data_IF_443460769841
#
_entry.id   IF_443460769841
#
_cell.length_a   1.000
_cell.length_b   1.000
_cell.length_c   1.000
_cell.angle_alpha   90.00
_cell.angle_beta   90.00
_cell.angle_gamma   90.00
#
_symmetry.space_group_name_H-M   'P 1'
#
loop_
_entity.id
_entity.type
_entity.pdbx_description
1 polymer ?
#
# COMPACT_ATOMS: atom_id res chain seq x y z
N UNK A 1 1.31 -4.03 13.53
CA UNK A 1 1.00 -4.99 14.40
C UNK A 1 2.84 -5.89 14.59
N UNK A 2 2.28 -5.92 16.08
CA UNK A 2 3.63 -6.69 16.44
C UNK A 2 3.18 -7.61 17.14
N UNK A 3 3.25 -8.92 16.55
CA UNK A 3 3.15 -10.05 17.08
C UNK A 3 4.19 -11.27 17.28
N UNK A 4 4.46 -11.84 18.49
CA UNK A 4 4.87 -13.29 19.20
C UNK A 4 4.35 -14.15 18.57
N UNK A 5 4.81 -15.32 17.88
CA UNK A 5 4.66 -16.62 17.70
C UNK A 5 5.60 -17.41 18.31
N UNK A 6 4.97 -18.65 19.39
CA UNK A 6 5.29 -19.61 19.98
C UNK A 6 4.17 -20.77 20.18
N UNK A 7 5.04 -21.64 20.79
CA UNK A 7 3.85 -23.12 20.86
C UNK A 7 2.57 -23.52 20.54
N UNK A 8 2.42 -22.90 19.03
CA UNK A 8 1.50 -22.89 18.58
C UNK A 8 0.08 -21.49 18.69
N UNK A 9 0.78 -20.70 19.68
CA UNK A 9 -0.05 -19.47 20.15
C UNK A 9 0.38 -18.13 18.74
N UNK A 10 -0.12 -17.67 19.02
CA UNK A 10 0.12 -16.13 18.29
C UNK A 10 -0.54 -15.20 18.97
N UNK A 11 0.34 -14.49 19.67
CA UNK A 11 -0.17 -13.09 20.71
C UNK A 11 0.46 -11.93 19.77
N UNK A 12 -0.67 -10.81 20.02
CA UNK A 12 -0.49 -9.45 20.00
C UNK A 12 0.04 -8.43 20.78
N UNK A 13 1.34 -8.20 21.04
CA UNK A 13 2.14 -7.61 21.53
C UNK A 13 2.04 -6.00 21.35
N UNK A 14 1.27 -5.34 20.66
CA UNK A 14 1.14 -4.25 20.52
C UNK A 14 0.77 -3.45 18.35
N UNK A 15 -0.24 -2.75 18.20
CA UNK A 15 -0.98 -2.62 17.37
C UNK A 15 -0.46 -1.01 17.45
N UNK A 16 -0.62 0.06 15.92
CA UNK A 16 -0.46 1.07 15.21
C UNK A 16 -0.48 1.24 14.24
N UNK A 17 -0.83 2.76 13.84
CA UNK A 17 -1.36 2.63 12.55
C UNK A 17 -1.72 4.35 12.12
N UNK A 18 -1.31 4.94 11.06
CA UNK A 18 -2.32 5.59 10.39
C UNK A 18 -3.52 5.46 9.71
N UNK A 19 -4.62 5.79 10.24
CA UNK A 19 -5.85 5.66 9.49
C UNK A 19 -6.32 6.53 8.86
N UNK A 20 -5.53 7.41 8.12
CA UNK A 20 -5.80 9.00 7.09
C UNK A 20 -4.39 8.12 6.45
N UNK A 21 -3.67 7.40 5.97
CA UNK A 21 -2.78 6.92 5.26
C UNK A 21 -2.96 5.72 4.34
N UNK A 22 -2.98 5.73 3.21
CA UNK A 22 -3.43 4.45 2.22
C UNK A 22 -2.73 4.52 0.62
N UNK A 23 -3.23 3.76 0.18
CA UNK A 23 -2.91 3.81 -1.23
C UNK A 23 -3.25 5.07 -1.83
N UNK A 24 -4.50 5.32 -1.71
CA UNK A 24 -5.30 6.32 -2.19
C UNK A 24 -4.32 8.28 -2.48
N UNK A 25 -3.42 7.63 -0.91
CA UNK A 25 -2.78 9.43 -0.84
C UNK A 25 -2.03 9.56 -1.82
N UNK A 26 -1.53 8.01 -2.20
CA UNK A 26 -0.41 8.02 -3.28
C UNK A 26 -0.86 8.36 -4.73
N UNK A 27 -2.04 7.67 -4.78
CA UNK A 27 -2.88 8.43 -6.01
C UNK A 27 -3.29 9.62 -6.03
N UNK A 28 -3.83 10.07 -5.14
CA UNK A 28 -4.19 11.65 -5.23
C UNK A 28 -2.46 12.85 -5.79
N UNK A 29 -1.39 12.53 -4.97
CA UNK A 29 -0.74 12.96 -5.54
C UNK A 29 -0.22 13.33 -6.58
N UNK A 30 -0.23 11.67 -7.55
CA UNK A 30 0.21 11.40 -9.04
C UNK A 30 -0.96 11.95 -9.59
N UNK A 31 -1.67 12.25 -9.43
CA UNK A 31 -3.52 12.77 -9.97
C UNK A 31 -2.99 13.92 -10.12
N UNK A 32 -2.89 15.10 -8.65
CA UNK A 32 -2.34 15.85 -8.93
C UNK A 32 -1.37 16.56 -9.89
N UNK A 33 -0.13 15.53 -9.48
CA UNK A 33 0.88 15.98 -10.81
C UNK A 33 0.65 15.96 -12.07
N UNK A 34 -0.48 15.09 -12.55
CA UNK A 34 -1.02 14.66 -13.73
C UNK A 34 -1.55 15.91 -14.23
N UNK A 35 -2.92 16.37 -13.45
CA UNK A 35 -3.23 17.77 -13.76
C UNK A 35 -3.08 18.55 -13.43
N UNK A 36 -1.67 18.67 -12.92
CA UNK A 36 -0.79 20.47 -13.18
C UNK A 36 -0.06 20.33 -14.45
N UNK A 37 0.71 19.03 -14.63
CA UNK A 37 1.21 18.87 -16.38
C UNK A 37 0.05 19.20 -17.51
N UNK A 38 -0.87 18.65 -16.94
CA UNK A 38 -1.99 19.02 -18.10
C UNK A 38 -2.54 20.63 -18.47
N UNK A 39 -2.47 21.67 -17.42
CA UNK A 39 -2.38 22.63 -16.83
C UNK A 39 -1.45 23.39 -17.20
N UNK A 40 -0.06 22.69 -17.28
CA UNK A 40 0.58 23.53 -17.95
C UNK A 40 0.68 23.72 -19.21
N UNK A 41 0.33 22.52 -20.17
CA UNK A 41 0.94 22.28 -21.95
C UNK A 41 -0.55 22.71 -21.89
N UNK A 42 -1.68 22.35 -21.43
CA UNK A 42 -2.72 22.80 -22.37
C UNK A 42 -3.69 24.60 -21.85
N UNK A 43 -2.87 24.83 -20.65
CA UNK A 43 -3.76 26.07 -20.01
C UNK A 43 -5.22 25.71 -19.70
N UNK A 44 -5.47 24.58 -18.90
CA UNK A 44 -7.16 23.96 -18.96
C UNK A 44 -6.64 23.18 -17.31
N UNK A 45 -7.33 24.02 -16.25
CA UNK A 45 -7.53 23.38 -14.63
C UNK A 45 -8.45 22.03 -14.97
N UNK A 46 -8.14 21.03 -15.20
CA UNK A 46 -9.12 19.86 -15.15
C UNK A 46 -9.68 19.38 -13.81
N UNK A 47 -9.43 20.15 -12.61
CA UNK A 47 -10.36 20.36 -11.09
C UNK A 47 -10.96 20.50 -11.41
N UNK A 48 -11.30 21.41 -12.25
CA UNK A 48 -13.11 22.00 -12.15
C UNK A 48 -13.88 21.06 -13.00
N UNK A 49 -13.18 20.36 -13.68
CA UNK A 49 -14.05 19.12 -14.73
C UNK A 49 -14.40 17.69 -13.14
N UNK A 50 -14.93 17.60 -13.27
CA UNK A 50 -15.46 16.21 -12.04
C UNK A 50 -14.83 14.69 -12.86
N UNK A 51 -15.32 14.53 -14.23
CA UNK A 51 -15.45 13.49 -14.87
C UNK A 51 -14.10 12.91 -15.78
N UNK A 52 -13.14 14.53 -15.96
CA UNK A 52 -11.87 14.32 -16.23
C UNK A 52 -11.02 13.87 -15.12
N UNK A 53 -11.30 14.42 -14.46
CA UNK A 53 -10.41 14.10 -13.04
C UNK A 53 -10.50 12.69 -12.20
N UNK A 54 -11.71 11.87 -12.24
CA UNK A 54 -11.88 10.64 -12.14
C UNK A 54 -10.98 9.96 -13.10
N UNK A 55 -11.24 10.10 -14.68
CA UNK A 55 -10.44 9.17 -15.47
C UNK A 55 -8.78 9.80 -15.16
N UNK A 56 -8.13 10.84 -14.69
CA UNK A 56 -6.98 11.40 -14.31
C UNK A 56 -6.67 9.76 -13.02
N UNK A 57 -7.67 10.07 -11.97
CA UNK A 57 -7.50 9.46 -10.57
C UNK A 57 -7.11 7.86 -11.14
N UNK A 58 -8.54 7.37 -11.81
CA UNK A 58 -7.85 5.83 -12.28
C UNK A 58 -6.86 5.41 -13.42
N UNK A 59 -6.54 6.25 -13.82
CA UNK A 59 -5.17 6.42 -14.37
C UNK A 59 -3.88 6.60 -13.96
N UNK A 60 -3.87 7.34 -12.69
CA UNK A 60 -2.64 7.62 -11.59
C UNK A 60 -2.55 6.41 -10.42
N UNK A 61 -4.27 5.66 -10.43
CA UNK A 61 -3.36 4.66 -9.59
C UNK A 61 -3.16 3.48 -10.72
N UNK A 62 -3.61 3.32 -11.51
CA UNK A 62 -2.85 2.16 -12.98
C UNK A 62 -1.00 2.02 -12.81
N UNK A 63 -0.92 3.65 -13.13
CA UNK A 63 0.26 3.88 -13.14
C UNK A 63 1.08 3.74 -12.03
N UNK A 64 0.74 4.23 -10.37
CA UNK A 64 1.23 3.88 -9.40
C UNK A 64 1.57 2.51 -9.13
N UNK A 65 0.54 1.56 -9.83
CA UNK A 65 0.98 0.07 -9.80
C UNK A 65 2.18 -0.46 -10.59
N UNK A 66 2.08 0.24 -11.74
CA UNK A 66 2.85 -0.17 -13.51
C UNK A 66 4.13 -0.01 -12.72
N UNK A 67 4.63 1.43 -11.60
CA UNK A 67 5.73 1.77 -11.69
C UNK A 67 6.30 0.90 -10.50
N UNK A 68 5.81 -0.03 -9.83
CA UNK A 68 5.92 -0.63 -8.87
C UNK A 68 7.06 -1.80 -9.17
N UNK A 69 6.66 -2.26 -10.88
CA UNK A 69 7.49 -2.97 -11.26
C UNK A 69 8.45 -2.55 -12.22
N UNK A 70 8.32 -1.46 -12.67
CA UNK A 70 8.70 -0.35 -13.84
C UNK A 70 9.70 0.63 -13.62
N UNK A 71 10.58 1.11 -14.71
CA UNK A 71 11.29 2.77 -13.98
C UNK A 71 10.75 3.86 -14.63
N UNK A 72 9.62 3.53 -15.68
CA UNK A 72 8.60 4.34 -16.06
C UNK A 72 7.57 3.65 -16.64
N UNK A 73 6.60 4.58 -16.98
CA UNK A 73 5.21 4.38 -17.28
C UNK A 73 4.28 5.83 -18.20
N UNK A 74 3.90 5.37 -19.48
CA UNK A 74 3.12 6.38 -20.18
C UNK A 74 1.45 6.40 -19.78
N UNK A 75 1.74 7.49 -19.35
CA UNK A 75 0.16 7.94 -19.06
C UNK A 75 -0.69 8.80 -20.37
N UNK A 76 -1.58 8.13 -20.89
CA UNK A 76 -2.51 8.37 -22.12
C UNK A 76 -4.04 8.47 -22.13
N UNK A 77 -4.65 9.78 -21.95
CA UNK A 77 -5.87 9.93 -21.71
C UNK A 77 -6.33 10.75 -22.91
N UNK A 78 -7.09 9.91 -23.99
CA UNK A 78 -7.46 10.87 -25.38
C UNK A 78 -8.82 11.35 -24.52
N UNK A 79 -9.40 12.69 -25.29
CA UNK A 79 -10.45 13.16 -25.27
C UNK A 79 -10.97 13.35 -23.94
N UNK A 80 -9.71 13.82 -23.15
CA UNK A 80 -9.96 13.77 -20.92
C UNK A 80 -10.45 15.12 -21.32
N UNK A 81 -11.00 16.21 -21.96
CA UNK A 81 -11.83 17.19 -22.04
C UNK A 81 -11.99 17.99 -23.41
N UNK A 82 -12.88 18.96 -23.50
CA UNK A 82 -12.87 19.64 -24.97
C UNK A 82 -12.90 21.25 -24.35
N UNK A 83 -13.10 22.17 -25.51
CA UNK A 83 -12.89 23.09 -25.61
C UNK A 83 -13.77 23.84 -26.65
N UNK A 84 -13.20 25.45 -26.91
CA UNK A 84 -13.96 26.29 -28.19
C UNK A 84 -12.69 25.41 -29.08
N UNK A 85 -11.23 25.33 -28.88
CA UNK A 85 -10.76 24.95 -30.01
C UNK A 85 -10.94 23.30 -30.37
N UNK A 86 -11.17 22.64 -29.59
CA UNK A 86 -11.14 21.25 -29.67
C UNK A 86 -11.21 20.24 -28.73
N UNK A 87 -10.91 18.89 -29.12
CA UNK A 87 -10.67 18.28 -28.10
C UNK A 87 -8.81 18.11 -27.27
N UNK A 88 -9.10 18.19 -26.10
CA UNK A 88 -7.84 17.69 -25.39
C UNK A 88 -7.14 16.34 -24.81
N UNK A 89 -5.76 16.03 -25.16
CA UNK A 89 -5.59 14.66 -24.65
C UNK A 89 -4.03 14.79 -23.74
N UNK A 90 -4.64 14.04 -22.98
CA UNK A 90 -3.14 13.87 -21.58
C UNK A 90 -2.53 12.80 -22.11
N UNK A 91 -0.86 13.39 -22.40
CA UNK A 91 0.02 12.01 -22.47
C UNK A 91 1.59 12.73 -21.65
N UNK A 92 1.44 11.73 -20.37
CA UNK A 92 2.47 12.34 -19.66
C UNK A 92 3.52 10.97 -19.63
N UNK A 93 5.03 11.04 -19.82
CA UNK A 93 5.28 9.92 -19.26
C UNK A 93 5.86 10.17 -17.42
N UNK A 94 5.87 9.14 -17.00
CA UNK A 94 6.12 9.33 -15.42
C UNK A 94 6.99 8.34 -15.31
N UNK A 95 8.17 8.75 -14.30
CA UNK A 95 9.24 7.74 -13.98
C UNK A 95 9.08 7.26 -12.36
N UNK A 96 9.29 6.45 -11.92
CA UNK A 96 9.22 5.77 -10.74
C UNK A 96 10.19 6.44 -9.66
N UNK A 97 11.56 7.25 -10.16
CA UNK A 97 12.18 8.94 -9.17
C UNK A 97 11.04 9.48 -8.79
N UNK A 98 10.76 10.08 -9.82
CA UNK A 98 9.31 11.72 -9.88
C UNK A 98 8.05 11.01 -9.15
N UNK A 99 7.91 10.07 -9.22
CA UNK A 99 6.78 8.93 -8.36
C UNK A 99 6.96 9.23 -6.89
N UNK A 100 8.19 8.50 -6.46
CA UNK A 100 9.00 8.33 -5.12
C UNK A 100 9.68 9.51 -4.83
N UNK A 101 9.59 10.88 -5.56
CA UNK A 101 10.26 12.03 -4.83
C UNK A 101 8.86 13.06 -4.40
N UNK A 102 7.60 12.81 -5.34
CA UNK A 102 6.32 13.66 -4.39
C UNK A 102 6.00 12.79 -3.48
N UNK A 103 5.99 11.44 -3.58
CA UNK A 103 5.60 10.79 -2.28
C UNK A 103 6.03 10.56 -1.08
N UNK A 104 7.23 10.72 -1.18
CA UNK A 104 8.26 10.67 0.40
C UNK A 104 8.18 10.69 1.43
N UNK A 105 7.30 11.95 1.63
CA UNK A 105 6.70 12.39 2.45
C UNK A 105 5.08 11.46 3.29
N UNK A 106 5.11 10.53 2.55
CA UNK A 106 3.67 9.91 2.70
C UNK A 106 4.47 8.35 3.21
N UNK A 107 5.84 8.24 2.59
CA UNK A 107 6.37 7.07 3.07
C UNK A 107 7.00 7.26 4.32
N UNK A 108 7.55 7.98 4.83
CA UNK A 108 8.45 8.79 5.77
C UNK A 108 7.13 8.61 7.24
N UNK A 109 6.32 9.20 6.60
CA UNK A 109 5.08 8.90 7.48
C UNK A 109 4.79 7.61 8.44
N UNK A 110 5.30 6.37 7.98
CA UNK A 110 4.39 5.42 8.32
C UNK A 110 6.04 4.65 8.95
N UNK A 111 7.29 5.92 9.19
CA UNK A 111 7.92 5.17 10.12
C UNK A 111 7.01 5.50 12.20
N UNK A 112 6.56 6.62 12.02
CA UNK A 112 5.75 6.89 13.28
C UNK A 112 6.07 5.87 14.17
N UNK A 113 4.35 5.18 13.60
CA UNK A 113 3.48 4.30 13.95
C UNK A 113 4.41 2.78 14.37
N UNK A 114 5.60 2.59 13.27
CA UNK A 114 5.82 1.40 13.88
C UNK A 114 7.04 1.74 14.75
N UNK A 115 7.77 3.27 14.53
CA UNK A 115 8.31 3.36 16.06
C UNK A 115 7.60 3.27 17.72
N UNK A 116 6.61 3.83 17.53
CA UNK A 116 5.64 3.77 18.43
C UNK A 116 5.06 2.31 18.74
N UNK A 117 4.88 1.31 18.39
CA UNK A 117 4.45 -0.05 18.38
C UNK A 117 5.74 -0.61 18.63
N UNK A 118 7.13 -0.58 18.49
CA UNK A 118 8.07 -0.98 19.34
C UNK A 118 8.38 -0.63 20.47
N UNK A 119 8.23 0.49 20.81
CA UNK A 119 8.18 1.54 22.24
C UNK A 119 7.08 0.80 22.70
N UNK A 120 5.62 0.42 22.86
CA UNK A 120 4.57 0.25 23.47
C UNK A 120 4.59 -1.42 23.92
N UNK A 121 5.48 -2.07 23.03
CA UNK A 121 5.85 -3.30 23.54
C UNK A 121 7.51 -3.44 24.37
N UNK A 122 7.86 -2.43 24.39
CA UNK A 122 9.10 -2.36 25.26
C UNK A 122 10.37 -3.09 24.73
N UNK A 123 10.18 -3.68 23.11
CA UNK A 123 11.44 -3.97 22.39
C UNK A 123 12.42 -3.04 21.24
N UNK A 124 13.28 -3.65 20.97
CA UNK A 124 14.24 -2.91 20.03
C UNK A 124 13.99 -3.59 18.76
N UNK A 125 14.30 -2.88 17.67
CA UNK A 125 14.47 -3.33 16.62
C UNK A 125 15.04 -4.56 15.80
N UNK A 126 16.17 -4.73 16.65
CA UNK A 126 16.99 -6.20 16.77
C UNK A 126 16.36 -7.24 16.78
N UNK A 127 15.15 -7.15 18.01
CA UNK A 127 14.66 -8.29 18.82
C UNK A 127 13.34 -8.58 17.79
N UNK A 128 13.09 -8.21 16.72
CA UNK A 128 12.34 -8.67 15.20
C UNK A 128 12.94 -9.96 14.80
N UNK A 129 12.26 -10.78 14.85
CA UNK A 129 12.21 -12.10 14.27
C UNK A 129 12.48 -12.38 13.18
N UNK A 130 10.87 -11.58 12.43
CA UNK A 130 10.90 -11.46 10.82
C UNK A 130 10.18 -10.19 10.50
N UNK A 131 9.96 -9.64 9.12
CA UNK A 131 8.85 -8.83 9.02
C UNK A 131 8.13 -8.91 8.01
N UNK A 132 6.95 -9.18 8.25
CA UNK A 132 6.11 -9.41 7.40
C UNK A 132 5.49 -8.14 6.44
N UNK A 133 5.18 -7.87 5.08
CA UNK A 133 4.72 -6.98 4.72
C UNK A 133 3.24 -7.25 3.71
N UNK A 134 2.21 -6.74 4.46
CA UNK A 134 0.96 -7.02 3.80
C UNK A 134 0.38 -5.92 3.19
N UNK A 135 -0.66 -6.15 2.22
CA UNK A 135 -1.53 -4.80 1.56
C UNK A 135 -0.49 -4.65 0.39
N UNK A 136 -1.59 -3.91 -0.86
CA UNK A 136 -1.14 -3.76 -2.16
C UNK A 136 0.21 -2.73 -2.14
N UNK A 137 0.09 -1.62 -1.58
CA UNK A 137 1.04 -0.58 -0.95
C UNK A 137 2.19 -1.17 -0.79
N UNK A 138 2.66 -2.47 -0.13
CA UNK A 138 3.85 -2.83 0.45
C UNK A 138 4.09 -3.28 -0.97
N UNK A 139 3.91 -3.06 -1.97
CA UNK A 139 4.49 -3.92 -3.30
C UNK A 139 5.44 -2.72 -3.73
N UNK A 140 5.04 -1.25 -3.40
CA UNK A 140 5.97 -0.10 -4.06
C UNK A 140 7.30 -0.19 -3.42
N UNK A 141 8.31 -0.14 -3.92
CA UNK A 141 9.84 -0.07 -3.45
C UNK A 141 10.50 0.93 -2.89
N UNK A 142 9.68 2.49 -2.53
CA UNK A 142 10.25 2.60 -1.53
C UNK A 142 9.65 2.23 -0.29
N UNK A 143 8.53 1.46 -0.25
CA UNK A 143 7.90 1.64 1.22
C UNK A 143 8.83 0.26 1.59
N UNK A 144 9.13 -0.55 0.74
CA UNK A 144 10.17 -1.97 1.03
C UNK A 144 11.50 -1.50 1.51
N UNK A 145 12.13 -0.55 0.93
CA UNK A 145 13.36 0.13 1.30
C UNK A 145 13.52 0.89 2.49
N UNK A 146 12.55 1.45 2.58
CA UNK A 146 12.14 2.38 4.11
C UNK A 146 11.86 1.22 5.05
N UNK A 147 10.79 0.06 5.24
CA UNK A 147 10.82 -0.69 6.05
C UNK A 147 12.20 -1.35 6.77
N UNK A 148 12.95 -2.18 5.10
CA UNK A 148 14.50 -2.46 5.42
C UNK A 148 15.55 -1.43 5.81
N UNK A 149 15.19 -0.32 5.89
CA UNK A 149 16.55 0.85 6.53
C UNK A 149 16.27 0.80 8.39
N UNK A 150 14.60 0.97 8.31
CA UNK A 150 14.43 1.22 9.27
C UNK A 150 14.14 0.49 10.76
N UNK A 151 14.06 -1.28 9.83
CA UNK A 151 14.04 -2.59 10.69
C UNK A 151 15.42 -3.07 10.90
N UNK A 152 16.63 -2.61 9.42
CA UNK A 152 17.88 -3.33 9.62
C UNK A 152 17.61 -4.71 8.67
N UNK A 153 15.96 -5.45 9.15
CA UNK A 153 15.83 -6.50 8.03
C UNK A 153 15.43 -6.78 6.54
N UNK A 154 15.50 -7.10 5.95
CA UNK A 154 14.92 -7.68 4.61
C UNK A 154 13.43 -8.32 5.01
N UNK A 155 12.37 -7.66 4.19
CA UNK A 155 10.75 -7.83 4.64
C UNK A 155 10.83 -9.69 4.04
N UNK A 156 9.98 -10.45 4.62
CA UNK A 156 9.65 -11.73 3.70
C UNK A 156 8.83 -11.61 2.82
N UNK A 157 9.73 -12.62 1.96
CA UNK A 157 8.74 -12.57 0.03
C UNK A 157 7.84 -13.61 0.09
N UNK A 158 7.58 -14.91 0.80
CA UNK A 158 6.61 -16.29 0.96
C UNK A 158 5.10 -16.15 0.68
N UNK A 159 5.10 -14.57 1.36
CA UNK A 159 3.45 -14.60 1.61
C UNK A 159 3.01 -13.37 0.12
N UNK A 160 2.10 -13.86 0.22
CA UNK A 160 1.40 -12.69 -1.38
C UNK A 160 0.29 -11.70 -0.04
N UNK A 161 1.39 -10.32 -0.58
CA UNK A 161 0.64 -9.48 0.43
C UNK A 161 -0.67 -9.01 -0.06
N UNK A 162 -1.45 -9.26 -1.13
CA UNK A 162 -2.74 -8.65 -1.42
C UNK A 162 -3.87 -10.07 -0.40
N UNK A 163 -3.40 -11.30 -0.26
CA UNK A 163 -4.32 -12.43 0.05
C UNK A 163 -4.02 -12.63 1.19
N UNK A 164 -2.58 -12.80 1.97
CA UNK A 164 -2.63 -12.61 3.71
C UNK A 164 -4.04 -12.45 4.22
N UNK A 165 -4.76 -11.56 4.41
CA UNK A 165 -5.99 -11.17 5.09
C UNK A 165 -7.06 -12.07 5.17
N UNK A 166 -6.97 -12.49 3.85
CA UNK A 166 -8.18 -13.39 3.16
C UNK A 166 -7.67 -14.80 3.86
N UNK A 167 -6.50 -14.94 3.48
CA UNK A 167 -5.97 -16.89 4.66
C UNK A 167 -5.91 -16.45 6.00
N UNK A 168 -5.76 -15.48 6.45
CA UNK A 168 -5.81 -15.69 7.93
C UNK A 168 -7.05 -15.52 8.09
N UNK A 169 -8.04 -15.09 7.89
CA UNK A 169 -9.54 -15.17 8.08
C UNK A 169 -10.07 -16.13 7.97
N UNK A 170 -9.71 -16.83 6.90
CA UNK A 170 -10.18 -18.27 6.31
C UNK A 170 -9.62 -19.92 7.54
N UNK A 171 -7.98 -19.36 7.37
CA UNK A 171 -7.48 -20.13 9.05
C UNK A 171 -8.67 -20.06 10.59
N UNK A 172 -8.78 -18.57 10.90
CA UNK A 172 -9.36 -18.30 11.46
C UNK A 172 -11.16 -19.02 11.61
N UNK A 173 -11.32 -18.86 10.57
CA UNK A 173 -12.89 -19.12 10.19
C UNK A 173 -13.41 -20.61 10.40
N UNK A 174 -11.91 -21.53 10.07
CA UNK A 174 -12.24 -22.86 9.93
C UNK A 174 -11.60 -23.10 11.58
N UNK A 175 -10.70 -22.60 12.32
CA UNK A 175 -10.81 -23.13 13.97
C UNK A 175 -12.26 -22.81 14.58
N UNK A 176 -12.68 -21.52 13.91
CA UNK A 176 -14.17 -21.13 14.86
C UNK A 176 -15.02 -22.48 14.03
N UNK A 177 -14.96 -22.90 13.57
CA UNK A 177 -16.06 -24.27 12.81
C UNK A 177 -15.75 -25.30 13.17
N UNK A 178 -14.40 -25.30 13.55
CA UNK A 178 -13.87 -26.75 14.12
C UNK A 178 -14.70 -26.97 15.24
N UNK A 179 -14.23 -25.79 15.99
CA UNK A 179 -14.83 -26.18 17.56
C UNK A 179 -16.27 -26.40 18.13
N UNK A 180 -17.45 -25.92 16.39
CA UNK A 180 -18.30 -26.35 16.41
C UNK A 180 -18.67 -27.78 15.62
N UNK A 181 -17.75 -28.40 15.60
CA UNK A 181 -17.69 -29.99 15.27
C UNK A 181 -18.02 -30.14 13.32
N UNK A 182 -17.19 -28.92 12.58
CA UNK A 182 -17.53 -28.95 11.23
C UNK A 182 -15.28 -29.80 10.70
N UNK A 183 -15.36 -30.28 10.08
CA UNK A 183 -14.39 -30.86 9.34
C UNK A 183 -13.37 -29.63 8.78
N UNK A 184 -12.03 -29.45 9.08
CA UNK A 184 -11.28 -28.33 8.45
C UNK A 184 -9.96 -28.90 8.67
N UNK A 185 -9.43 -28.60 7.78
CA UNK A 185 -8.18 -28.65 7.58
C UNK A 185 -6.94 -28.63 8.80
N UNK A 186 -5.97 -29.63 9.02
CA UNK A 186 -5.22 -29.87 10.38
C UNK A 186 -4.45 -28.53 10.25
N UNK A 187 -3.91 -27.37 9.34
CA UNK A 187 -3.77 -25.91 9.15
C UNK A 187 -4.34 -25.34 9.96
N UNK A 188 -6.00 -25.51 10.33
CA UNK A 188 -6.80 -24.23 11.07
C UNK A 188 -6.79 -24.66 12.68
N UNK A 189 -6.58 -26.01 12.72
CA UNK A 189 -6.50 -26.59 14.17
C UNK A 189 -5.57 -26.47 15.07
N UNK A 190 -4.40 -25.60 14.49
CA UNK A 190 -3.33 -25.46 15.44
C UNK A 190 -3.30 -24.45 15.55
N UNK A 191 -3.78 -23.54 15.06
CA UNK A 191 -3.57 -21.41 15.73
C UNK A 191 -4.38 -21.63 16.30
N UNK A 192 -3.51 -20.71 17.83
CA UNK A 192 -4.33 -20.01 18.79
C UNK A 192 -3.78 -18.41 18.74
N UNK A 193 -5.04 -17.93 18.40
CA UNK A 193 -5.18 -16.35 18.36
C UNK A 193 -5.14 -15.70 19.53
N UNK A 194 -4.51 -15.27 20.44
CA UNK A 194 -5.16 -14.62 21.76
C UNK A 194 -4.36 -12.66 21.39
N UNK A 195 -5.68 -11.95 22.19
CA UNK A 195 -5.84 -10.59 21.62
C UNK A 195 -5.34 -9.80 23.20
#
# INVERSE_FOLDING_TARGET
>A
SLIEIGDGVIEVLATGGDTHLGGDDFDERLADYLADEFKRTEKIDLRRDKAAMLRVREAAEKAKRELSGQMSTQVTLPFLTQDANGPHHLDVTVTRAQFEGMTRDLVERTCGPVSQVMTDAALSMSDLGQVLLVGGSTRMPAVQEMVKKLTGKVPARNVNPDECVAMGAALQGGKLAAGNGMVVSSAAQNVILMD
#
